data_IF_754251774701
#
_entry.id   IF_754251774701
#
_cell.length_a   1.000
_cell.length_b   1.000
_cell.length_c   1.000
_cell.angle_alpha   90.00
_cell.angle_beta   90.00
_cell.angle_gamma   90.00
#
_symmetry.space_group_name_H-M   'P 1'
#
loop_
_entity.id
_entity.type
_entity.pdbx_description
1 polymer ?
#
# COMPACT_ATOMS: atom_id res chain seq x y z
N UNK A 1 -14.66 17.55 -25.55
CA UNK A 1 -13.20 17.52 -25.94
C UNK A 1 -12.94 16.88 -26.87
N UNK A 2 -12.23 17.33 -27.94
CA UNK A 2 -12.28 17.04 -29.30
C UNK A 2 -10.43 17.19 -29.63
N UNK A 3 -9.54 16.40 -29.09
CA UNK A 3 -8.84 15.94 -29.60
C UNK A 3 -8.39 14.33 -28.94
N UNK A 4 -7.97 13.57 -29.59
CA UNK A 4 -7.71 12.59 -29.13
C UNK A 4 -7.16 12.15 -28.08
N UNK A 5 -5.77 12.40 -28.55
CA UNK A 5 -4.64 12.84 -27.71
C UNK A 5 -4.55 12.81 -26.61
N UNK A 6 -5.41 14.24 -26.27
CA UNK A 6 -5.56 14.91 -24.79
C UNK A 6 -6.47 14.18 -24.00
N UNK A 7 -7.61 13.52 -24.56
CA UNK A 7 -8.47 12.59 -23.90
C UNK A 7 -7.60 11.18 -23.35
N UNK A 8 -6.79 10.41 -24.14
CA UNK A 8 -6.30 9.68 -23.57
C UNK A 8 -5.00 9.90 -22.26
N UNK A 9 -4.68 11.09 -22.38
CA UNK A 9 -4.06 11.09 -21.13
C UNK A 9 -3.81 11.98 -19.74
N UNK A 10 -5.62 12.53 -20.11
CA UNK A 10 -6.18 13.85 -18.91
C UNK A 10 -6.71 12.72 -18.07
N UNK A 11 -7.07 10.91 -18.57
CA UNK A 11 -7.46 10.47 -17.29
C UNK A 11 -6.16 10.19 -16.49
N UNK A 12 -5.04 9.87 -16.80
CA UNK A 12 -3.90 9.18 -16.47
C UNK A 12 -3.66 10.71 -15.26
N UNK A 13 -3.62 11.83 -15.94
CA UNK A 13 -3.46 13.02 -15.11
C UNK A 13 -4.56 13.19 -14.11
N UNK A 14 -5.67 13.34 -14.27
CA UNK A 14 -6.21 13.33 -13.12
C UNK A 14 -6.22 12.97 -12.17
N UNK A 15 -6.22 11.39 -12.29
CA UNK A 15 -5.71 10.05 -11.26
C UNK A 15 -4.62 10.39 -10.64
N UNK A 16 -3.37 10.68 -11.21
CA UNK A 16 -2.29 11.28 -10.33
C UNK A 16 -2.28 12.89 -9.63
N UNK A 17 -3.21 13.64 -10.07
CA UNK A 17 -3.43 14.78 -8.97
C UNK A 17 -4.46 14.30 -7.78
N UNK A 18 -5.80 13.30 -7.93
CA UNK A 18 -6.33 12.72 -6.99
C UNK A 18 -5.29 12.06 -5.82
N UNK A 19 -4.36 11.02 -6.64
CA UNK A 19 -3.57 10.44 -5.64
C UNK A 19 -2.79 11.19 -4.97
N UNK A 20 -2.23 12.36 -4.98
CA UNK A 20 -1.65 13.26 -4.07
C UNK A 20 -2.25 14.03 -3.26
N UNK A 21 -3.84 14.53 -3.52
CA UNK A 21 -4.25 15.07 -2.83
C UNK A 21 -5.08 13.95 -1.91
N UNK A 22 -5.34 12.66 -2.18
CA UNK A 22 -5.92 11.44 -0.99
C UNK A 22 -4.56 11.19 -0.41
N UNK A 23 -3.32 11.12 -0.41
CA UNK A 23 -2.14 10.85 0.13
C UNK A 23 -1.85 12.57 1.24
N UNK A 24 -2.12 13.85 0.73
CA UNK A 24 -2.39 15.12 1.50
C UNK A 24 -3.05 14.59 2.86
N UNK A 25 -4.47 14.39 2.68
CA UNK A 25 -5.86 14.36 3.12
C UNK A 25 -5.62 12.85 4.21
N UNK A 26 -5.20 12.17 3.71
CA UNK A 26 -4.59 10.84 4.98
C UNK A 26 -3.72 11.20 5.71
N UNK A 27 -2.39 12.05 5.48
CA UNK A 27 -1.67 12.10 6.00
C UNK A 27 -1.47 11.93 7.74
N UNK A 28 -2.74 13.15 8.33
CA UNK A 28 -2.82 13.62 9.52
C UNK A 28 -3.45 12.26 10.30
N UNK A 29 -3.91 11.19 9.90
CA UNK A 29 -4.81 10.71 10.43
C UNK A 29 -4.08 9.22 10.93
N UNK A 30 -4.37 8.15 11.81
CA UNK A 30 -4.18 6.68 11.99
C UNK A 30 -5.45 6.28 11.33
N UNK A 31 -6.52 6.74 11.47
CA UNK A 31 -7.86 5.81 10.97
C UNK A 31 -8.36 6.88 10.28
N UNK A 32 -9.20 6.80 9.19
CA UNK A 32 -10.22 7.63 8.67
C UNK A 32 -11.30 6.95 7.77
N UNK A 33 -12.45 7.19 7.88
CA UNK A 33 -13.96 6.67 7.10
C UNK A 33 -13.21 6.79 5.91
N UNK A 34 -13.94 6.14 4.47
CA UNK A 34 -13.90 5.68 3.17
C UNK A 34 -14.72 6.82 2.70
N UNK A 35 -15.83 6.80 3.57
CA UNK A 35 -16.82 7.79 3.34
C UNK A 35 -16.85 9.30 3.24
N UNK A 36 -15.70 9.35 4.30
CA UNK A 36 -15.41 11.12 4.51
C UNK A 36 -14.32 11.22 3.17
N UNK A 37 -13.63 10.54 3.27
CA UNK A 37 -12.81 10.80 1.75
C UNK A 37 -13.52 11.08 0.36
N UNK A 38 -14.48 10.39 0.53
CA UNK A 38 -15.28 10.14 -1.09
C UNK A 38 -15.60 11.41 -1.01
N UNK A 39 -16.94 12.17 0.33
CA UNK A 39 -16.94 13.48 0.11
C UNK A 39 -15.80 14.23 -0.12
N UNK A 40 -14.85 14.20 0.75
CA UNK A 40 -13.50 15.71 0.31
C UNK A 40 -13.12 15.36 -0.88
N UNK A 41 -13.04 14.47 -1.93
CA UNK A 41 -12.58 14.12 -3.38
C UNK A 41 -14.00 14.33 -4.42
N UNK A 42 -15.26 14.16 -4.03
CA UNK A 42 -16.37 14.31 -4.50
C UNK A 42 -16.41 13.07 -5.53
N UNK A 43 -16.00 12.17 -4.93
CA UNK A 43 -16.34 10.83 -6.28
C UNK A 43 -16.87 9.45 -5.44
N UNK A 44 -17.01 8.62 -5.65
CA UNK A 44 -17.68 7.19 -5.70
C UNK A 44 -17.14 6.87 -4.70
N UNK A 45 -17.66 6.03 -3.27
CA UNK A 45 -16.78 5.08 -2.55
C UNK A 45 -16.11 3.96 -3.12
N UNK A 46 -16.90 3.45 -4.08
CA UNK A 46 -16.30 2.20 -5.00
C UNK A 46 -15.46 2.68 -5.66
N UNK A 47 -14.71 3.88 -6.29
CA UNK A 47 -13.70 4.85 -6.77
C UNK A 47 -12.81 4.98 -6.22
N UNK A 48 -12.82 5.49 -5.00
CA UNK A 48 -12.11 5.61 -3.54
C UNK A 48 -11.70 4.54 -3.36
N UNK A 49 -12.29 3.00 -3.02
CA UNK A 49 -11.60 1.91 -2.68
C UNK A 49 -10.66 1.46 -3.64
N UNK A 50 -11.01 1.42 -5.31
CA UNK A 50 -10.38 1.09 -6.20
C UNK A 50 -9.08 1.80 -6.18
N UNK A 51 -8.63 3.48 -5.93
CA UNK A 51 -7.69 4.28 -5.92
C UNK A 51 -6.91 4.01 -4.72
N UNK A 52 -7.47 3.82 -3.31
CA UNK A 52 -6.84 3.20 -2.52
C UNK A 52 -6.19 1.92 -2.25
N UNK A 53 -6.76 0.78 -3.19
CA UNK A 53 -5.98 -0.47 -3.21
C UNK A 53 -4.96 -0.80 -4.31
N UNK A 54 -4.91 0.62 -5.47
CA UNK A 54 -3.87 0.29 -5.89
C UNK A 54 -2.87 1.48 -5.27
N UNK A 55 -3.25 2.48 -4.62
CA UNK A 55 -2.35 3.06 -3.64
C UNK A 55 -1.22 2.14 -3.15
N UNK A 56 -2.37 1.21 -2.45
CA UNK A 56 -1.37 0.04 -1.32
C UNK A 56 -0.51 -0.68 -2.27
N UNK A 57 -1.13 -0.98 -3.31
CA UNK A 57 -0.04 -2.39 -3.98
C UNK A 57 1.43 -1.56 -4.44
N UNK A 58 1.05 -0.02 -5.14
CA UNK A 58 2.35 0.81 -5.30
C UNK A 58 3.20 0.78 -4.40
N UNK A 59 2.86 0.50 -2.97
CA UNK A 59 3.03 0.92 -2.08
C UNK A 59 3.94 2.47 -1.31
N UNK A 60 2.75 3.14 -1.72
CA UNK A 60 2.80 4.48 -1.94
C UNK A 60 1.58 5.02 -0.83
N UNK A 61 0.91 4.06 -0.15
CA UNK A 61 0.30 3.76 1.19
C UNK A 61 0.66 2.93 1.88
N UNK A 62 0.78 3.02 3.46
CA UNK A 62 0.95 2.06 3.89
C UNK A 62 0.02 1.77 4.94
N UNK A 63 -1.10 0.96 4.80
CA UNK A 63 -2.32 0.70 5.35
C UNK A 63 -3.04 -0.33 4.71
N UNK A 64 -4.07 -0.88 5.38
CA UNK A 64 -5.21 -1.60 5.43
C UNK A 64 -6.67 -1.25 4.81
N UNK A 65 -7.43 -1.87 4.29
CA UNK A 65 -8.71 -1.36 4.01
C UNK A 65 -9.57 -2.12 4.91
N UNK A 66 -10.23 -1.59 5.97
CA UNK A 66 -11.35 -2.50 6.24
C UNK A 66 -12.92 -2.25 5.73
N UNK A 67 -13.23 -3.01 4.93
CA UNK A 67 -14.29 -2.74 3.67
C UNK A 67 -15.73 -2.84 4.80
N UNK A 68 -15.53 -3.81 5.83
CA UNK A 68 -17.10 -4.13 6.46
C UNK A 68 -17.26 -2.76 7.33
N UNK A 69 -16.34 -2.52 7.77
CA UNK A 69 -16.39 -0.43 8.65
C UNK A 69 -16.11 0.37 8.03
N UNK A 70 -16.49 0.21 6.69
CA UNK A 70 -15.17 1.49 5.34
C UNK A 70 -14.62 2.26 5.88
N UNK A 71 -13.58 1.87 6.98
CA UNK A 71 -12.62 2.27 7.20
C UNK A 71 -11.07 2.00 6.54
N UNK A 72 -10.23 3.25 6.37
CA UNK A 72 -8.79 3.09 6.42
C UNK A 72 -8.04 2.99 7.03
N UNK A 73 -7.14 1.90 7.63
CA UNK A 73 -6.21 1.89 9.23
C UNK A 73 -4.95 2.21 8.29
N UNK A 74 -3.87 2.95 9.18
CA UNK A 74 -2.40 3.41 8.72
C UNK A 74 -1.69 2.61 9.55
N UNK A 75 -0.22 2.30 8.62
CA UNK A 75 -0.06 1.01 9.52
C UNK A 75 1.00 2.54 9.89
N UNK A 76 0.76 3.12 11.08
CA UNK A 76 2.01 3.57 12.07
C UNK A 76 2.70 3.29 12.78
N UNK A 77 2.56 1.77 13.40
CA UNK A 77 3.84 0.78 13.79
C UNK A 77 4.26 -0.13 13.40
N UNK A 78 5.63 0.10 12.53
CA UNK A 78 6.48 -0.63 12.02
C UNK A 78 7.80 -1.18 13.18
N UNK A 79 6.90 -2.11 13.95
CA UNK A 79 7.47 -2.77 14.94
C UNK A 79 8.57 -3.48 14.07
N UNK A 80 9.80 -3.52 14.12
CA UNK A 80 10.99 -4.62 14.34
C UNK A 80 10.89 -5.45 13.36
N UNK A 81 10.38 -5.19 12.16
CA UNK A 81 10.21 -6.53 10.49
C UNK A 81 11.44 -6.41 10.54
N UNK A 82 11.99 -5.55 10.38
CA UNK A 82 13.71 -5.84 9.89
C UNK A 82 14.60 -6.61 10.23
N UNK A 83 14.64 -6.62 12.13
CA UNK A 83 15.40 -7.23 12.64
C UNK A 83 14.95 -8.27 12.60
N UNK A 84 13.47 -8.68 12.91
CA UNK A 84 13.30 -10.21 12.38
C UNK A 84 13.62 -10.80 10.97
N UNK A 85 13.38 -10.36 9.87
CA UNK A 85 14.12 -10.77 8.38
C UNK A 85 15.41 -11.14 8.46
N UNK A 86 16.06 -10.27 9.42
CA UNK A 86 17.88 -10.10 9.32
C UNK A 86 17.44 -11.49 9.91
N UNK A 87 17.06 -11.92 11.00
CA UNK A 87 17.48 -13.47 12.00
C UNK A 87 17.19 -14.69 10.90
N UNK A 88 15.94 -14.65 10.57
CA UNK A 88 15.49 -15.70 9.60
C UNK A 88 16.49 -15.86 8.86
N UNK A 89 16.91 -14.24 7.94
CA UNK A 89 17.94 -15.18 7.01
C UNK A 89 18.76 -15.54 7.12
N UNK A 90 19.45 -15.34 8.52
CA UNK A 90 20.81 -16.03 9.10
C UNK A 90 20.93 -17.23 9.67
N UNK A 91 19.68 -17.62 10.44
CA UNK A 91 19.05 -18.86 10.31
C UNK A 91 18.92 -19.98 9.66
N UNK A 92 18.55 -19.32 8.29
CA UNK A 92 18.04 -20.10 6.83
C UNK A 92 19.55 -20.48 6.60
N UNK A 93 20.52 -19.40 6.58
CA UNK A 93 22.02 -19.93 6.20
C UNK A 93 22.64 -21.04 7.02
N UNK A 94 22.68 -20.61 8.36
CA UNK A 94 22.82 -21.56 9.29
C UNK A 94 22.42 -22.82 8.88
N UNK A 95 20.90 -23.12 8.65
CA UNK A 95 20.18 -24.24 7.99
C UNK A 95 20.89 -25.26 7.30
N UNK A 96 21.24 -24.44 6.12
CA UNK A 96 21.81 -24.81 4.58
C UNK A 96 23.18 -25.05 5.01
N UNK A 97 24.04 -24.34 5.54
CA UNK A 97 25.46 -24.81 5.82
C UNK A 97 25.40 -26.14 6.73
N UNK A 98 24.91 -26.07 7.62
CA UNK A 98 24.88 -27.36 8.45
C UNK A 98 24.30 -29.21 7.83
N UNK A 99 23.23 -28.63 6.45
CA UNK A 99 23.18 -29.44 5.85
C UNK A 99 23.98 -29.89 4.85
N UNK A 100 24.79 -28.69 3.59
CA UNK A 100 25.89 -29.14 3.65
C UNK A 100 27.06 -30.07 4.16
N UNK A 101 27.54 -29.82 5.72
CA UNK A 101 28.54 -30.20 6.10
C UNK A 101 28.04 -31.52 6.38
N UNK A 102 26.84 -31.82 7.04
CA UNK A 102 26.57 -33.35 7.15
C UNK A 102 26.89 -33.84 6.06
N UNK A 103 26.01 -33.36 4.16
CA UNK A 103 25.64 -34.31 3.35
C UNK A 103 27.78 -34.65 2.53
N UNK A 104 28.75 -33.69 3.42
CA UNK A 104 29.76 -34.20 3.42
C UNK A 104 30.88 -35.36 4.29
N UNK A 105 29.91 -35.79 5.30
CA UNK A 105 30.44 -36.51 6.36
C UNK A 105 29.98 -37.46 6.35
N UNK A 106 28.73 -37.78 5.98
CA UNK A 106 27.95 -39.12 5.16
C UNK A 106 28.57 -39.12 3.48
#
# INVERSE_FOLDING_TARGET
MDDPFIREHIEELLRNIRTQVLIALIKPYTRIHIPFISKELNIDVCDVESLLVQCILDNTIQGRIDQVNQLLELDYQKRGGARYTALDKWTKQLNSLNQAIVSKLT
#
